data_IF_554373454519
#
_entry.id   IF_554373454519
#
_cell.length_a   1.000
_cell.length_b   1.000
_cell.length_c   1.000
_cell.angle_alpha   90.00
_cell.angle_beta   90.00
_cell.angle_gamma   90.00
#
_symmetry.space_group_name_H-M   'P 1'
#
loop_
_entity.id
_entity.type
_entity.pdbx_description
1 polymer ?
#
# COMPACT_ATOMS: atom_id res chain seq x y z
N UNK A 1 -16.41 12.60 -26.18
CA UNK A 1 -15.65 13.73 -25.73
C UNK A 1 -16.13 14.63 -24.56
N UNK A 2 -17.52 14.80 -24.70
CA UNK A 2 -18.71 15.73 -24.21
C UNK A 2 -19.21 15.78 -22.83
N UNK A 3 -19.06 14.14 -22.65
CA UNK A 3 -19.76 13.56 -21.61
C UNK A 3 -19.08 13.52 -19.94
N UNK A 4 -17.75 13.52 -20.12
CA UNK A 4 -17.32 13.82 -18.94
C UNK A 4 -17.36 15.29 -17.83
N UNK A 5 -17.19 16.02 -18.78
CA UNK A 5 -17.44 17.52 -18.58
C UNK A 5 -18.84 18.02 -18.31
N UNK A 6 -19.87 17.10 -18.97
CA UNK A 6 -21.52 17.34 -18.51
C UNK A 6 -21.91 16.91 -17.11
N UNK A 7 -21.13 15.93 -17.02
CA UNK A 7 -21.17 14.43 -15.75
C UNK A 7 -20.93 15.75 -14.22
N UNK A 8 -19.51 15.46 -14.78
CA UNK A 8 -19.04 16.34 -13.32
C UNK A 8 -19.71 17.70 -13.33
N UNK A 9 -20.58 18.54 -14.39
CA UNK A 9 -20.86 19.57 -14.10
C UNK A 9 -22.38 19.20 -13.22
N UNK A 10 -22.96 18.46 -13.43
CA UNK A 10 -24.57 17.76 -12.98
C UNK A 10 -24.05 17.53 -11.38
N UNK A 11 -22.97 16.42 -11.01
CA UNK A 11 -22.48 15.85 -9.68
C UNK A 11 -22.45 17.33 -9.10
N UNK A 12 -21.62 18.27 -9.89
CA UNK A 12 -21.40 19.05 -8.51
C UNK A 12 -21.80 20.63 -9.37
N UNK A 13 -23.07 21.01 -9.23
CA UNK A 13 -23.74 22.09 -9.31
C UNK A 13 -23.89 23.16 -8.85
N UNK A 14 -22.94 22.77 -7.46
CA UNK A 14 -22.59 24.16 -6.48
C UNK A 14 -21.33 25.14 -6.97
N UNK A 15 -20.40 24.07 -7.89
CA UNK A 15 -18.95 24.53 -8.74
C UNK A 15 -19.44 25.67 -9.21
N UNK A 16 -18.43 26.84 -8.75
CA UNK A 16 -18.25 28.08 -9.79
C UNK A 16 -17.40 28.01 -11.12
N UNK A 17 -16.47 26.70 -10.72
CA UNK A 17 -16.24 26.44 -11.99
C UNK A 17 -16.30 25.42 -13.08
N UNK A 18 -17.42 25.75 -13.78
CA UNK A 18 -17.86 24.59 -14.51
C UNK A 18 -17.13 24.13 -15.62
N UNK A 19 -16.72 22.99 -15.74
CA UNK A 19 -15.96 22.21 -16.49
C UNK A 19 -15.69 22.28 -17.70
N UNK A 20 -15.59 22.41 -19.16
CA UNK A 20 -15.54 22.58 -20.26
C UNK A 20 -15.17 21.34 -21.09
N UNK A 21 -15.37 21.10 -22.06
CA UNK A 21 -14.75 19.75 -23.37
C UNK A 21 -13.71 19.83 -23.71
N UNK A 22 -12.86 20.76 -23.96
CA UNK A 22 -11.50 20.97 -24.04
C UNK A 22 -10.86 20.84 -22.97
N UNK A 23 -11.14 21.77 -21.77
CA UNK A 23 -10.95 21.37 -20.46
C UNK A 23 -9.98 20.25 -20.14
N UNK A 24 -11.20 18.98 -19.88
CA UNK A 24 -10.71 17.76 -19.96
C UNK A 24 -10.17 17.11 -21.11
N UNK A 25 -10.75 17.65 -22.26
CA UNK A 25 -9.88 16.59 -23.45
C UNK A 25 -8.42 17.50 -23.51
N UNK A 26 -7.76 18.85 -22.92
CA UNK A 26 -6.55 18.96 -22.16
C UNK A 26 -5.49 18.50 -21.72
N UNK A 27 -6.42 17.71 -20.42
CA UNK A 27 -5.97 17.11 -19.37
C UNK A 27 -5.45 15.60 -19.89
N UNK A 28 -6.29 15.05 -20.76
CA UNK A 28 -6.57 13.48 -21.07
C UNK A 28 -5.57 13.93 -21.97
N UNK A 29 -4.84 14.59 -22.35
CA UNK A 29 -3.91 14.63 -23.34
C UNK A 29 -2.45 15.17 -22.98
N UNK A 30 -2.48 15.53 -21.72
CA UNK A 30 -1.10 15.75 -21.13
C UNK A 30 -0.93 17.45 -21.71
N UNK A 31 -1.43 18.21 -22.19
CA UNK A 31 -1.42 19.67 -22.61
C UNK A 31 -1.28 20.38 -21.48
N UNK A 32 -2.02 20.16 -20.41
CA UNK A 32 -2.18 20.85 -19.34
C UNK A 32 -2.57 19.83 -18.19
N UNK A 33 -2.14 20.27 -16.87
CA UNK A 33 -2.17 19.99 -15.87
C UNK A 33 -3.80 20.62 -14.63
N UNK A 34 -4.26 19.48 -14.55
CA UNK A 34 -5.53 20.34 -13.37
C UNK A 34 -4.74 20.27 -12.43
N UNK A 35 -5.28 21.41 -11.67
CA UNK A 35 -5.25 21.70 -10.66
C UNK A 35 -5.92 20.85 -8.93
N UNK A 36 -5.48 21.53 -8.52
CA UNK A 36 -5.70 20.90 -7.22
C UNK A 36 -7.04 20.12 -6.68
N UNK A 37 -8.05 21.59 -6.71
CA UNK A 37 -9.35 21.98 -6.64
C UNK A 37 -9.94 20.63 -8.10
N UNK A 38 -9.36 20.49 -8.74
CA UNK A 38 -10.32 20.07 -10.34
C UNK A 38 -9.74 17.88 -9.86
N UNK A 39 -8.49 18.04 -9.31
CA UNK A 39 -7.68 16.61 -9.35
C UNK A 39 -8.93 16.18 -8.05
N UNK A 40 -9.12 16.88 -6.78
CA UNK A 40 -9.72 16.36 -5.83
C UNK A 40 -11.30 16.41 -6.30
N UNK A 41 -11.35 17.01 -6.95
CA UNK A 41 -13.07 17.12 -7.63
C UNK A 41 -13.24 15.47 -8.78
N UNK A 42 -12.25 15.31 -9.33
CA UNK A 42 -12.15 14.14 -10.08
C UNK A 42 -12.07 12.93 -9.41
N UNK A 43 -11.36 12.88 -8.03
CA UNK A 43 -11.18 11.81 -7.66
C UNK A 43 -12.62 11.48 -6.68
N UNK A 44 -12.93 12.40 -6.57
CA UNK A 44 -14.49 12.13 -6.13
C UNK A 44 -15.33 11.32 -6.87
N UNK A 45 -15.47 12.37 -8.21
CA UNK A 45 -16.27 11.41 -8.97
C UNK A 45 -16.09 9.96 -9.17
N UNK A 46 -14.62 9.49 -9.68
CA UNK A 46 -14.62 8.46 -9.86
C UNK A 46 -14.08 7.72 -8.69
N UNK A 47 -14.16 7.84 -7.23
CA UNK A 47 -14.25 6.97 -6.51
C UNK A 47 -13.17 6.71 -6.14
N UNK A 48 -11.43 7.47 -6.47
CA UNK A 48 -10.08 6.94 -6.39
C UNK A 48 -9.59 8.30 -5.99
N UNK A 49 -8.50 7.26 -5.26
CA UNK A 49 -7.26 8.32 -4.71
C UNK A 49 -6.73 9.53 -5.65
N UNK A 50 -6.44 10.79 -4.53
CA UNK A 50 -5.51 11.63 -5.56
C UNK A 50 -4.04 11.24 -6.00
N UNK A 51 -3.48 9.90 -5.51
CA UNK A 51 -2.78 9.54 -5.98
C UNK A 51 -2.81 8.47 -7.01
N UNK A 52 -4.06 8.00 -7.20
CA UNK A 52 -4.18 7.24 -8.16
C UNK A 52 -4.54 8.07 -9.67
N UNK A 53 -4.98 9.34 -9.46
CA UNK A 53 -4.83 10.37 -10.69
C UNK A 53 -3.79 11.08 -11.46
N UNK A 54 -2.47 11.31 -10.57
CA UNK A 54 -1.49 11.58 -10.40
C UNK A 54 -0.30 10.92 -11.06
N UNK A 55 -0.91 9.76 -11.36
CA UNK A 55 0.23 8.91 -11.40
C UNK A 55 1.24 8.25 -10.07
N UNK A 56 0.93 8.12 -9.22
CA UNK A 56 1.70 7.91 -8.31
C UNK A 56 0.78 6.64 -7.76
N UNK A 57 1.12 5.63 -8.66
CA UNK A 57 0.75 4.16 -8.50
C UNK A 57 1.71 3.34 -8.58
N UNK A 58 2.96 3.82 -8.45
CA UNK A 58 4.54 2.98 -8.08
C UNK A 58 3.49 2.25 -6.77
N UNK A 59 3.25 0.67 -7.34
CA UNK A 59 3.02 -0.07 -6.57
C UNK A 59 4.30 -0.14 -5.54
N UNK A 60 4.36 0.69 -4.47
CA UNK A 60 5.46 0.69 -3.27
C UNK A 60 6.03 -0.94 -3.41
N UNK A 61 7.44 -1.30 -3.84
CA UNK A 61 7.85 -2.57 -3.48
C UNK A 61 7.68 -2.15 -1.86
N UNK A 62 6.61 -2.82 -1.48
CA UNK A 62 6.47 -2.78 0.12
C UNK A 62 7.66 -3.88 0.70
N UNK A 63 8.86 -3.41 1.43
CA UNK A 63 9.29 -4.30 2.30
C UNK A 63 9.07 -4.57 3.31
N UNK A 64 7.90 -5.60 3.22
CA UNK A 64 7.25 -6.04 4.80
C UNK A 64 7.79 -5.60 5.62
N UNK A 65 9.40 -5.87 6.13
CA UNK A 65 9.89 -6.12 7.20
C UNK A 65 10.68 -4.53 7.07
N UNK A 66 10.62 -3.59 6.63
CA UNK A 66 10.39 -1.86 6.96
C UNK A 66 8.89 -1.59 6.91
N UNK A 67 7.89 -2.28 6.52
CA UNK A 67 6.43 -1.79 7.05
C UNK A 67 6.17 -2.58 7.97
N UNK A 68 6.64 -3.64 8.97
CA UNK A 68 6.60 -4.08 10.13
C UNK A 68 7.62 -3.22 11.17
N UNK A 69 8.76 -2.15 10.73
CA UNK A 69 9.35 -1.92 11.92
C UNK A 69 9.10 -0.31 11.84
N UNK A 70 8.23 0.05 10.91
CA UNK A 70 7.42 1.59 10.76
C UNK A 70 6.68 1.93 11.87
N UNK A 71 6.93 3.11 12.27
CA UNK A 71 5.88 3.38 13.98
C UNK A 71 4.83 4.28 12.92
N UNK A 72 4.14 3.65 12.28
CA UNK A 72 2.53 3.96 12.07
C UNK A 72 1.50 2.56 12.75
N UNK A 73 0.08 3.11 12.48
CA UNK A 73 -0.59 2.23 13.05
C UNK A 73 -0.86 1.30 11.81
N UNK A 74 -0.55 0.22 12.32
CA UNK A 74 -0.50 -0.86 11.36
C UNK A 74 -1.35 -1.93 12.13
N UNK A 75 -2.40 -2.93 11.11
CA UNK A 75 -3.39 -4.17 11.44
C UNK A 75 -3.69 -5.16 10.74
N UNK A 76 -3.68 -6.43 11.43
CA UNK A 76 -4.14 -7.50 10.74
C UNK A 76 -5.39 -7.52 11.16
N UNK A 77 -6.40 -7.80 10.10
CA UNK A 77 -7.80 -8.28 10.36
C UNK A 77 -7.87 -7.06 11.50
N UNK A 78 -8.69 -7.32 12.64
CA UNK A 78 -9.53 -6.61 13.47
C UNK A 78 -8.76 -6.21 14.50
N UNK A 79 -7.52 -6.73 14.37
CA UNK A 79 -5.99 -6.46 15.47
C UNK A 79 -5.55 -5.39 15.22
N UNK A 80 -4.89 -4.43 15.95
CA UNK A 80 -3.94 -3.29 15.74
C UNK A 80 -2.54 -3.84 16.66
N UNK A 81 -1.45 -4.15 15.49
CA UNK A 81 -0.58 -4.87 15.97
C UNK A 81 0.43 -3.76 16.51
N UNK A 82 0.78 -4.17 17.70
CA UNK A 82 1.81 -2.85 18.76
C UNK A 82 3.29 -3.49 18.53
N UNK A 83 4.37 -3.06 18.57
CA UNK A 83 5.69 -2.94 18.35
C UNK A 83 5.97 -4.48 19.13
N UNK A 84 5.79 -5.07 19.54
CA UNK A 84 5.95 -6.12 20.04
C UNK A 84 5.21 -7.43 19.04
N UNK A 85 4.14 -7.01 18.77
CA UNK A 85 3.90 -8.25 17.49
C UNK A 85 4.54 -8.44 16.62
N UNK A 86 4.66 -7.07 15.89
CA UNK A 86 5.60 -6.57 15.00
C UNK A 86 6.80 -7.54 14.31
N UNK A 87 7.45 -7.42 15.91
CA UNK A 87 8.81 -7.79 15.98
C UNK A 87 8.99 -9.82 15.81
N UNK A 88 7.63 -9.93 16.25
CA UNK A 88 7.43 -11.65 16.71
C UNK A 88 6.78 -12.66 15.37
N UNK A 89 5.95 -11.44 14.43
CA UNK A 89 6.14 -11.56 13.12
C UNK A 89 6.80 -11.46 12.14
N UNK A 90 7.85 -10.95 12.39
CA UNK A 90 9.22 -10.15 11.36
C UNK A 90 9.93 -11.74 11.62
N UNK A 91 10.14 -12.08 13.02
CA UNK A 91 11.15 -13.38 13.39
C UNK A 91 10.35 -14.73 12.43
N UNK A 92 8.88 -14.64 12.89
CA UNK A 92 8.14 -15.84 12.77
C UNK A 92 8.30 -16.08 11.14
N UNK A 93 8.20 -14.81 10.04
CA UNK A 93 8.71 -14.56 8.69
C UNK A 93 9.77 -14.76 8.19
N UNK A 94 10.90 -14.49 8.90
CA UNK A 94 12.52 -14.45 8.77
C UNK A 94 12.57 -15.83 8.97
N UNK A 95 12.46 -16.83 9.84
CA UNK A 95 12.28 -17.99 10.18
C UNK A 95 11.97 -19.17 8.93
N UNK A 96 10.69 -18.62 8.58
CA UNK A 96 9.88 -19.38 7.57
C UNK A 96 10.97 -19.36 6.13
N UNK A 97 11.36 -18.06 6.20
CA UNK A 97 12.42 -17.96 4.72
C UNK A 97 13.55 -18.36 4.34
N UNK A 98 14.33 -18.69 5.71
CA UNK A 98 15.39 -18.99 6.08
C UNK A 98 14.90 -20.81 6.17
N UNK A 99 13.94 -21.48 6.13
CA UNK A 99 13.72 -22.53 6.23
C UNK A 99 13.07 -22.92 4.92
N UNK A 100 12.46 -21.76 4.30
CA UNK A 100 12.22 -22.81 2.65
C UNK A 100 13.41 -22.52 1.94
N UNK A 101 14.17 -21.33 1.62
CA UNK A 101 15.69 -21.20 1.30
C UNK A 101 16.42 -22.62 1.35
N UNK A 102 16.39 -23.25 2.73
CA UNK A 102 17.17 -24.58 3.08
C UNK A 102 16.55 -25.67 2.34
N UNK A 103 15.30 -25.67 2.13
CA UNK A 103 14.37 -26.83 1.25
C UNK A 103 15.08 -26.53 -0.23
N UNK A 104 15.06 -25.59 -0.86
CA UNK A 104 16.03 -25.45 -2.21
C UNK A 104 17.66 -25.58 -2.15
N UNK A 105 18.26 -26.02 -0.83
CA UNK A 105 19.62 -26.33 -1.17
C UNK A 105 19.98 -28.27 -0.51
N UNK A 106 18.45 -28.51 0.11
CA UNK A 106 18.84 -29.91 0.31
C UNK A 106 18.82 -30.23 -1.09
N UNK A 107 17.75 -29.81 -2.15
CA UNK A 107 17.82 -30.64 -3.21
C UNK A 107 19.27 -30.18 -4.23
N UNK A 108 19.99 -29.43 -3.61
CA UNK A 108 21.74 -29.30 -4.21
C UNK A 108 22.70 -28.88 -3.45
N UNK A 109 23.14 -29.53 -3.05
CA UNK A 109 23.96 -29.65 -1.93
C UNK A 109 23.72 -29.11 -0.53
N UNK A 110 24.25 -29.86 0.62
CA UNK A 110 24.51 -29.83 1.95
C UNK A 110 25.43 -28.58 2.18
N UNK A 111 25.01 -27.81 3.27
CA UNK A 111 26.09 -27.00 3.87
C UNK A 111 25.72 -27.24 5.43
N UNK A 112 26.89 -27.81 6.24
CA UNK A 112 27.31 -28.10 7.42
C UNK A 112 26.42 -27.08 8.49
N UNK A 113 25.64 -27.38 9.57
CA UNK A 113 25.23 -26.94 10.83
C UNK A 113 25.74 -25.56 11.49
N UNK A 114 24.84 -25.17 11.51
CA UNK A 114 24.45 -23.95 13.02
C UNK A 114 22.84 -23.97 13.01
N UNK A 115 22.52 -24.59 14.15
CA UNK A 115 21.10 -24.81 14.88
C UNK A 115 21.02 -23.66 16.16
N UNK A 116 20.72 -22.18 15.75
CA UNK A 116 19.67 -21.81 16.64
C UNK A 116 18.68 -21.70 17.08
N UNK A 117 18.25 -22.97 17.98
CA UNK A 117 16.75 -23.05 18.32
C UNK A 117 15.97 -22.05 18.61
N UNK A 118 14.98 -21.40 18.18
CA UNK A 118 13.89 -20.58 18.79
C UNK A 118 13.25 -20.81 20.26
N UNK A 119 13.98 -20.50 20.74
CA UNK A 119 13.41 -20.65 22.22
C UNK A 119 12.00 -19.14 22.57
N UNK A 120 10.85 -19.54 21.88
CA UNK A 120 9.86 -19.16 22.31
C UNK A 120 9.15 -19.61 23.79
N UNK A 121 9.91 -18.63 25.03
CA UNK A 121 9.47 -19.10 26.21
C UNK A 121 8.40 -18.46 26.53
N UNK A 122 7.16 -19.60 26.58
CA UNK A 122 5.72 -18.90 26.74
C UNK A 122 5.67 -19.42 28.34
N UNK A 123 6.64 -19.56 29.27
CA UNK A 123 5.93 -20.02 30.52
C UNK A 123 6.27 -18.89 31.53
N UNK A 124 6.56 -17.55 31.32
CA UNK A 124 6.67 -15.94 32.12
C UNK A 124 5.47 -15.89 31.93
N UNK A 125 4.39 -16.34 31.82
CA UNK A 125 3.35 -15.36 31.90
C UNK A 125 2.39 -16.05 32.87
N UNK A 126 2.54 -16.39 34.19
CA UNK A 126 1.69 -16.61 35.56
C UNK A 126 2.04 -15.51 36.72
N UNK A 127 1.40 -14.07 36.54
CA UNK A 127 1.65 -13.27 38.03
C UNK A 127 -0.12 -13.05 37.88
#
# INVERSE_FOLDING_TARGET
MNQLANNLNERFPEDEHKNTPSQIGNWERGIRSPSYVEIKKLALYFNVSMDYLTGRTSVEHFNLGSVLMEKNELTFGNHTLDQQDRYEVYQLINGYLHGKDRQYLEDGEQPEAYQEELNLNFDDYKM
#
